data_IF_527967734972
#
_entry.id   IF_527967734972
#
_cell.length_a   1.000
_cell.length_b   1.000
_cell.length_c   1.000
_cell.angle_alpha   90.00
_cell.angle_beta   90.00
_cell.angle_gamma   90.00
#
_symmetry.space_group_name_H-M   'P 1'
#
loop_
_entity.id
_entity.type
_entity.pdbx_description
1 polymer ?
#
# COMPACT_ATOMS: atom_id res chain seq x y z
N UNK A 1 -10.62 -30.58 -32.94
CA UNK A 1 -10.59 -29.65 -32.25
C UNK A 1 -9.44 -29.50 -31.05
N UNK A 2 -9.51 -28.34 -30.90
CA UNK A 2 -8.06 -28.17 -29.45
C UNK A 2 -9.30 -27.77 -28.06
N UNK A 3 -9.11 -28.39 -26.76
CA UNK A 3 -9.88 -27.29 -25.68
C UNK A 3 -9.37 -25.89 -25.85
N UNK A 4 -9.70 -25.32 -25.07
CA UNK A 4 -9.17 -23.85 -25.09
C UNK A 4 -10.43 -22.84 -24.43
N UNK A 5 -10.12 -21.43 -24.06
CA UNK A 5 -10.72 -20.86 -23.95
C UNK A 5 -12.32 -20.05 -24.63
N UNK A 6 -13.47 -20.01 -23.63
CA UNK A 6 -14.54 -19.89 -24.45
C UNK A 6 -14.15 -18.29 -24.54
N UNK A 7 -13.32 -17.28 -23.92
CA UNK A 7 -13.61 -15.74 -24.57
C UNK A 7 -12.09 -15.31 -23.95
N UNK A 8 -11.46 -15.90 -24.71
CA UNK A 8 -9.97 -15.14 -25.20
C UNK A 8 -9.60 -13.69 -24.61
N UNK A 9 -9.28 -12.96 -23.61
CA UNK A 9 -8.79 -11.58 -23.79
C UNK A 9 -7.96 -11.09 -25.06
N UNK A 10 -6.73 -11.78 -25.10
CA UNK A 10 -6.15 -12.17 -25.92
C UNK A 10 -5.26 -13.32 -26.39
N UNK A 11 -4.36 -13.27 -27.75
CA UNK A 11 -4.01 -14.14 -28.07
C UNK A 11 -4.17 -14.60 -29.81
N UNK A 12 -4.42 -15.30 -30.56
CA UNK A 12 -4.03 -15.81 -31.91
C UNK A 12 -5.30 -16.07 -31.97
N UNK A 13 -5.77 -15.52 -33.02
CA UNK A 13 -7.36 -15.77 -33.61
C UNK A 13 -8.28 -14.63 -33.39
N UNK A 14 -9.59 -15.23 -32.94
CA UNK A 14 -10.77 -14.43 -32.41
C UNK A 14 -10.88 -14.14 -31.09
N UNK A 15 -10.47 -13.12 -30.44
CA UNK A 15 -10.37 -12.75 -28.88
C UNK A 15 -11.26 -11.42 -28.99
N UNK A 16 -11.27 -10.99 -27.84
CA UNK A 16 -12.43 -9.93 -27.57
C UNK A 16 -11.65 -8.76 -27.64
N UNK A 17 -10.66 -8.61 -27.10
CA UNK A 17 -9.23 -7.08 -28.36
C UNK A 17 -9.73 -7.27 -29.65
N UNK A 18 -9.28 -7.78 -30.61
CA UNK A 18 -9.26 -8.22 -31.72
C UNK A 18 -11.12 -7.95 -31.93
N UNK A 19 -12.36 -8.21 -31.74
CA UNK A 19 -13.57 -8.16 -31.80
C UNK A 19 -14.10 -6.67 -31.32
N UNK A 20 -13.45 -6.77 -30.16
CA UNK A 20 -14.09 -4.97 -29.56
C UNK A 20 -13.44 -3.85 -30.76
N UNK A 21 -12.14 -4.03 -31.27
CA UNK A 21 -11.33 -3.11 -31.74
C UNK A 21 -11.83 -2.85 -33.27
N UNK A 22 -12.20 -4.34 -33.99
CA UNK A 22 -12.67 -4.33 -35.17
C UNK A 22 -13.85 -3.67 -35.23
N UNK A 23 -14.80 -4.22 -34.37
CA UNK A 23 -16.23 -3.29 -34.25
C UNK A 23 -16.33 -2.11 -33.96
N UNK A 24 -15.36 -1.59 -33.01
CA UNK A 24 -14.96 0.13 -33.16
C UNK A 24 -14.74 0.68 -34.38
N UNK A 25 -13.46 0.29 -34.94
CA UNK A 25 -13.16 1.32 -36.41
C UNK A 25 -14.59 0.90 -37.09
N UNK A 26 -14.99 -0.07 -37.79
CA UNK A 26 -16.40 -0.61 -38.41
C UNK A 26 -17.54 0.46 -37.88
N UNK A 27 -17.84 1.23 -37.08
CA UNK A 27 -19.03 1.95 -35.92
C UNK A 27 -18.15 3.24 -35.94
N UNK A 28 -17.46 3.81 -36.82
CA UNK A 28 -16.57 4.70 -36.42
C UNK A 28 -16.36 5.64 -34.66
N UNK A 29 -16.01 4.60 -33.81
CA UNK A 29 -15.46 4.42 -32.92
C UNK A 29 -16.78 4.70 -31.50
N UNK A 30 -18.21 3.78 -31.80
CA UNK A 30 -19.20 4.07 -31.31
C UNK A 30 -19.07 3.26 -29.67
N UNK A 31 -18.02 3.33 -28.90
CA UNK A 31 -17.91 2.61 -27.48
C UNK A 31 -18.84 2.70 -26.69
N UNK A 32 -19.81 4.08 -26.16
CA UNK A 32 -21.28 4.32 -25.68
C UNK A 32 -22.35 3.50 -26.36
N UNK A 33 -22.48 2.61 -27.37
CA UNK A 33 -23.27 1.99 -28.14
C UNK A 33 -22.49 0.27 -27.51
N UNK A 34 -21.63 0.08 -27.09
CA UNK A 34 -21.49 -1.02 -26.88
C UNK A 34 -20.94 -1.79 -25.59
N UNK A 35 -21.96 -2.80 -25.45
CA UNK A 35 -21.69 -3.69 -24.22
C UNK A 35 -20.95 -5.21 -24.77
N UNK A 36 -20.04 -5.38 -23.36
CA UNK A 36 -18.88 -6.49 -23.45
C UNK A 36 -19.62 -7.51 -22.87
N UNK A 37 -20.01 -8.54 -23.60
CA UNK A 37 -20.30 -9.73 -23.26
C UNK A 37 -19.52 -10.71 -22.62
N UNK A 38 -19.73 -11.11 -21.21
CA UNK A 38 -18.74 -12.09 -20.56
C UNK A 38 -19.52 -13.43 -20.24
N UNK A 39 -18.86 -14.47 -20.30
CA UNK A 39 -19.41 -15.44 -19.84
C UNK A 39 -19.40 -16.20 -18.44
N UNK A 40 -20.11 -16.63 -17.70
CA UNK A 40 -20.19 -16.95 -16.48
C UNK A 40 -19.90 -18.46 -16.37
N UNK A 41 -19.49 -18.83 -17.62
CA UNK A 41 -19.53 -20.61 -17.76
C UNK A 41 -18.37 -20.66 -18.32
N UNK A 42 -17.88 -21.85 -18.64
CA UNK A 42 -16.74 -22.46 -19.39
C UNK A 42 -16.94 -23.64 -19.87
N UNK A 43 -16.10 -24.75 -20.36
CA UNK A 43 -16.19 -25.96 -21.20
C UNK A 43 -15.09 -26.92 -20.31
N UNK A 44 -15.88 -28.01 -20.15
CA UNK A 44 -14.73 -29.22 -20.44
C UNK A 44 -14.63 -30.19 -21.11
N UNK A 45 -13.50 -30.21 -21.52
CA UNK A 45 -12.87 -31.30 -23.23
C UNK A 45 -12.31 -32.61 -22.01
N UNK A 46 -12.61 -33.86 -22.68
CA UNK A 46 -11.57 -35.16 -22.92
C UNK A 46 -10.81 -34.64 -23.73
N UNK A 47 -9.10 -34.77 -23.54
CA UNK A 47 -8.23 -34.99 -24.25
C UNK A 47 -7.41 -35.58 -24.14
N UNK A 48 -6.05 -35.30 -25.40
CA UNK A 48 -5.05 -36.48 -25.48
C UNK A 48 -4.31 -35.97 -24.48
N UNK A 49 -3.70 -35.31 -24.04
CA UNK A 49 -2.90 -34.96 -22.72
C UNK A 49 -3.37 -33.67 -21.80
N UNK A 50 -2.43 -33.60 -20.78
CA UNK A 50 -1.97 -32.42 -19.68
C UNK A 50 -2.07 -30.79 -20.68
N UNK A 51 -1.00 -31.31 -21.83
CA UNK A 51 -1.07 -29.88 -22.10
C UNK A 51 -1.57 -28.89 -22.56
N UNK A 52 -1.78 -27.18 -22.40
CA UNK A 52 -2.54 -26.46 -22.89
C UNK A 52 -2.81 -26.65 -23.99
N UNK A 53 -4.16 -26.50 -24.52
CA UNK A 53 -4.74 -26.55 -26.01
C UNK A 53 -4.53 -28.12 -26.80
N UNK A 54 -4.53 -28.66 -25.75
CA UNK A 54 -4.26 -30.28 -26.44
C UNK A 54 -5.52 -30.50 -27.31
N UNK A 55 -5.50 -31.57 -28.10
CA UNK A 55 -6.40 -31.93 -29.15
C UNK A 55 -7.70 -32.49 -28.15
N UNK A 56 -8.64 -32.12 -28.44
CA UNK A 56 -9.89 -32.61 -27.81
C UNK A 56 -10.17 -34.62 -28.58
N UNK A 57 -11.06 -35.53 -27.65
CA UNK A 57 -11.07 -36.71 -28.30
C UNK A 57 -12.61 -37.13 -27.65
N UNK A 58 -13.23 -35.75 -27.53
CA UNK A 58 -14.93 -36.32 -27.25
C UNK A 58 -15.39 -34.38 -27.62
N UNK A 59 -16.69 -34.95 -27.16
CA UNK A 59 -17.41 -33.51 -27.10
C UNK A 59 -17.37 -32.77 -25.98
N UNK A 60 -17.02 -31.12 -25.62
CA UNK A 60 -16.96 -30.32 -24.40
C UNK A 60 -18.49 -30.13 -23.84
N UNK A 61 -17.78 -30.11 -22.45
CA UNK A 61 -19.59 -30.29 -21.71
C UNK A 61 -18.95 -28.83 -21.15
N UNK A 62 -20.83 -28.20 -21.44
CA UNK A 62 -20.24 -26.55 -20.45
C UNK A 62 -20.84 -26.45 -18.73
N UNK A 63 -19.96 -25.94 -18.56
CA UNK A 63 -20.45 -25.89 -16.70
C UNK A 63 -20.21 -24.20 -16.30
N UNK A 64 -20.91 -24.36 -15.38
CA UNK A 64 -21.22 -22.65 -14.89
C UNK A 64 -19.64 -22.64 -13.97
N UNK A 65 -19.85 -21.17 -13.56
CA UNK A 65 -18.55 -20.74 -12.65
C UNK A 65 -18.98 -21.30 -11.11
N UNK A 66 -19.44 -21.45 -11.51
CA UNK A 66 -19.90 -22.27 -9.38
C UNK A 66 -19.31 -23.75 -9.32
N UNK A 67 -19.32 -24.18 -10.86
CA UNK A 67 -18.93 -25.42 -11.14
C UNK A 67 -17.66 -26.16 -11.10
N UNK A 68 -16.94 -24.96 -12.08
CA UNK A 68 -15.91 -24.93 -12.21
C UNK A 68 -14.90 -24.51 -11.38
N UNK A 69 -14.93 -23.10 -10.36
CA UNK A 69 -14.12 -23.18 -10.13
C UNK A 69 -13.47 -23.66 -8.66
N UNK A 70 -14.58 -24.44 -7.93
CA UNK A 70 -14.52 -25.72 -7.09
C UNK A 70 -13.13 -26.73 -7.39
N UNK A 71 -13.61 -27.07 -8.94
CA UNK A 71 -12.55 -28.33 -9.90
C UNK A 71 -11.05 -28.02 -10.17
N UNK A 72 -10.95 -26.31 -10.43
CA UNK A 72 -9.78 -25.85 -10.36
C UNK A 72 -8.70 -25.47 -9.49
N UNK A 73 -9.70 -25.17 -8.35
CA UNK A 73 -9.19 -25.36 -7.00
C UNK A 73 -8.77 -26.41 -6.34
N UNK A 74 -9.08 -27.54 -6.74
CA UNK A 74 -9.60 -29.07 -6.22
C UNK A 74 -8.11 -29.76 -7.27
N UNK A 75 -8.25 -29.09 -8.35
CA UNK A 75 -7.21 -29.53 -9.38
C UNK A 75 -5.97 -29.57 -9.48
N UNK A 76 -5.73 -27.75 -9.22
CA UNK A 76 -4.80 -26.69 -9.31
C UNK A 76 -4.72 -26.23 -10.25
N UNK A 77 -5.32 -24.89 -9.96
CA UNK A 77 -5.86 -23.97 -11.06
C UNK A 77 -3.98 -23.78 -11.77
N UNK A 78 -4.38 -23.43 -13.14
CA UNK A 78 -3.48 -22.45 -14.05
C UNK A 78 -3.91 -21.41 -14.25
N UNK A 79 -2.74 -21.08 -15.40
CA UNK A 79 -3.20 -19.54 -15.98
C UNK A 79 -2.48 -19.87 -17.20
N UNK A 80 -3.25 -19.10 -18.34
CA UNK A 80 -2.59 -19.12 -19.82
C UNK A 80 -2.26 -17.71 -19.98
N UNK A 81 -1.35 -17.69 -19.88
CA UNK A 81 -0.94 -16.05 -20.77
C UNK A 81 -0.86 -15.56 -21.91
N UNK A 82 -1.22 -16.34 -22.81
CA UNK A 82 -1.77 -16.00 -23.76
C UNK A 82 -2.68 -15.19 -24.14
N UNK A 83 -3.53 -16.31 -23.38
CA UNK A 83 -5.40 -15.50 -23.96
C UNK A 83 -5.83 -15.26 -22.48
N UNK A 84 -4.78 -15.14 -21.57
CA UNK A 84 -5.38 -14.35 -20.25
C UNK A 84 -6.52 -14.99 -19.48
N UNK A 85 -6.12 -16.40 -19.67
CA UNK A 85 -7.50 -17.20 -18.83
C UNK A 85 -7.22 -17.93 -18.10
N UNK A 86 -7.72 -18.39 -16.86
CA UNK A 86 -7.75 -19.90 -15.91
C UNK A 86 -8.02 -21.10 -16.81
N UNK A 87 -7.60 -22.31 -16.04
CA UNK A 87 -7.77 -23.58 -16.77
C UNK A 87 -7.08 -24.71 -15.67
N UNK A 88 -7.58 -25.71 -15.53
CA UNK A 88 -7.40 -26.62 -15.02
C UNK A 88 -7.36 -27.87 -15.74
N UNK A 89 -6.62 -28.70 -15.29
CA UNK A 89 -6.35 -30.46 -16.09
C UNK A 89 -6.78 -31.77 -15.08
N UNK A 90 -7.15 -32.74 -15.15
CA UNK A 90 -6.60 -33.95 -14.11
C UNK A 90 -7.33 -35.42 -15.57
N UNK A 91 -6.72 -36.27 -14.48
CA UNK A 91 -6.49 -37.43 -15.39
C UNK A 91 -7.23 -38.62 -14.85
N UNK A 92 -8.72 -38.71 -15.39
CA UNK A 92 -9.69 -40.34 -14.79
C UNK A 92 -9.09 -41.08 -15.97
N UNK A 93 -9.72 -42.17 -16.70
CA UNK A 93 -10.11 -42.86 -18.03
C UNK A 93 -9.36 -42.13 -19.09
N UNK A 94 -9.44 -40.33 -19.24
CA UNK A 94 -9.10 -39.78 -19.98
C UNK A 94 -8.01 -38.49 -19.40
N UNK A 95 -7.95 -37.49 -20.30
CA UNK A 95 -6.78 -36.76 -19.56
C UNK A 95 -8.33 -35.40 -20.61
N UNK A 96 -8.22 -34.89 -18.71
CA UNK A 96 -9.54 -33.68 -19.25
C UNK A 96 -8.71 -32.08 -18.79
N UNK A 97 -9.15 -31.25 -19.22
CA UNK A 97 -9.29 -29.86 -19.50
C UNK A 97 -10.32 -28.80 -19.35
N UNK A 98 -10.84 -28.16 -18.34
CA UNK A 98 -11.64 -27.40 -18.30
C UNK A 98 -11.07 -25.94 -18.25
N UNK A 99 -11.60 -25.30 -19.15
CA UNK A 99 -11.19 -23.43 -19.45
C UNK A 99 -12.58 -22.80 -19.17
N UNK A 100 -12.36 -21.59 -18.36
CA UNK A 100 -13.28 -20.72 -17.92
C UNK A 100 -12.81 -19.23 -17.35
N UNK A 101 -13.73 -18.30 -16.84
CA UNK A 101 -13.25 -17.38 -16.72
C UNK A 101 -13.51 -17.05 -15.03
N UNK A 102 -12.11 -16.60 -14.27
CA UNK A 102 -12.23 -16.36 -12.86
C UNK A 102 -12.44 -14.82 -12.40
N UNK A 103 -12.32 -14.64 -11.16
CA UNK A 103 -12.37 -13.20 -10.76
C UNK A 103 -10.95 -12.30 -11.25
N UNK A 104 -9.86 -12.99 -11.88
CA UNK A 104 -8.65 -12.75 -12.32
C UNK A 104 -8.84 -12.31 -13.79
N UNK A 105 -9.34 -13.11 -13.99
CA UNK A 105 -9.59 -12.88 -16.11
C UNK A 105 -10.77 -12.12 -16.49
N UNK A 106 -11.41 -11.86 -15.17
CA UNK A 106 -12.89 -11.06 -15.32
C UNK A 106 -12.49 -9.47 -15.13
N UNK A 107 -11.62 -9.31 -14.24
CA UNK A 107 -10.68 -8.17 -13.97
C UNK A 107 -10.30 -7.34 -14.89
N UNK A 108 -9.33 -8.30 -15.63
CA UNK A 108 -8.82 -7.42 -17.40
C UNK A 108 -9.93 -7.22 -18.01
N UNK A 109 -10.70 -8.21 -18.34
CA UNK A 109 -11.75 -7.86 -19.14
C UNK A 109 -12.65 -6.15 -18.78
N UNK A 110 -13.18 -6.61 -17.58
CA UNK A 110 -13.34 -5.36 -17.10
C UNK A 110 -12.62 -3.82 -17.05
N UNK A 111 -11.17 -4.21 -16.75
CA UNK A 111 -10.01 -3.15 -17.07
C UNK A 111 -10.43 -2.55 -18.81
N UNK A 112 -10.53 -3.25 -19.28
CA UNK A 112 -10.66 -3.38 -20.60
C UNK A 112 -11.86 -2.68 -21.74
N UNK A 113 -13.21 -3.45 -21.06
CA UNK A 113 -14.39 -2.34 -20.92
C UNK A 113 -14.17 -0.76 -20.81
N UNK A 114 -13.64 -0.62 -19.33
CA UNK A 114 -13.16 0.62 -19.04
C UNK A 114 -12.27 1.51 -19.72
N UNK A 115 -11.21 1.15 -20.13
CA UNK A 115 -10.03 1.75 -20.87
C UNK A 115 -10.34 2.50 -21.76
N UNK A 116 -11.34 1.13 -22.95
CA UNK A 116 -12.15 1.72 -24.41
C UNK A 116 -13.40 2.21 -23.84
N UNK A 117 -13.69 2.59 -22.74
CA UNK A 117 -14.61 3.55 -22.60
C UNK A 117 -16.55 2.56 -23.35
N UNK A 118 -16.59 1.70 -23.10
CA UNK A 118 -17.65 0.91 -23.52
C UNK A 118 -18.61 1.31 -22.73
N UNK A 119 -20.21 1.12 -23.46
CA UNK A 119 -21.08 1.45 -21.98
C UNK A 119 -21.40 0.55 -21.18
N UNK A 120 -20.64 -0.24 -20.44
CA UNK A 120 -20.63 -1.71 -19.67
C UNK A 120 -20.36 -3.16 -19.97
N UNK A 121 -20.92 -3.29 -19.37
CA UNK A 121 -20.64 -5.14 -19.46
C UNK A 121 -21.81 -5.73 -19.36
N UNK A 122 -22.02 -7.28 -19.79
CA UNK A 122 -23.12 -8.09 -19.94
C UNK A 122 -23.30 -9.59 -19.35
N UNK A 123 -23.51 -10.58 -18.36
CA UNK A 123 -22.92 -11.42 -18.12
C UNK A 123 -23.95 -12.09 -18.74
N UNK A 124 -23.29 -13.34 -18.98
CA UNK A 124 -23.86 -14.79 -19.44
C UNK A 124 -23.59 -15.57 -18.65
N UNK A 125 -24.54 -16.59 -17.39
CA UNK A 125 -26.11 -15.84 -17.63
C UNK A 125 -26.01 -15.71 -15.48
N UNK A 126 -26.61 -15.24 -15.31
CA UNK A 126 -27.33 -14.55 -13.38
C UNK A 126 -27.49 -16.23 -13.04
N UNK A 127 -27.06 -15.76 -11.74
CA UNK A 127 -27.00 -17.38 -10.97
C UNK A 127 -25.75 -18.47 -11.77
N UNK A 128 -25.37 -17.89 -12.69
CA UNK A 128 -24.16 -19.22 -13.07
C UNK A 128 -22.61 -18.89 -12.11
N UNK A 129 -22.85 -18.05 -11.31
CA UNK A 129 -21.86 -17.83 -10.11
C UNK A 129 -21.62 -18.23 -8.86
N UNK A 130 -23.51 -19.17 -9.00
CA UNK A 130 -23.70 -19.34 -7.93
C UNK A 130 -23.98 -18.87 -6.63
N UNK A 131 -23.38 -18.87 -5.58
CA UNK A 131 -23.37 -17.99 -3.96
C UNK A 131 -21.98 -17.63 -4.16
N UNK A 132 -21.17 -17.66 -4.96
CA UNK A 132 -19.59 -17.19 -4.77
C UNK A 132 -19.90 -15.17 -5.07
N UNK A 133 -19.50 -15.07 -3.73
CA UNK A 133 -19.15 -13.45 -3.65
C UNK A 133 -18.25 -12.50 -4.46
N UNK A 134 -17.71 -13.13 -4.47
CA UNK A 134 -15.95 -12.56 -5.37
C UNK A 134 -16.35 -12.13 -6.96
N UNK A 135 -17.19 -12.57 -7.51
CA UNK A 135 -17.35 -12.10 -8.94
C UNK A 135 -18.47 -10.79 -9.20
N UNK A 136 -19.77 -10.83 -7.90
CA UNK A 136 -20.08 -9.42 -7.74
C UNK A 136 -19.32 -8.13 -6.35
N UNK A 137 -18.34 -8.57 -5.70
CA UNK A 137 -17.68 -8.03 -5.63
C UNK A 137 -16.84 -7.10 -6.32
N UNK A 138 -16.14 -8.03 -7.47
CA UNK A 138 -15.37 -7.67 -8.29
C UNK A 138 -16.17 -6.64 -9.30
N UNK A 139 -17.30 -7.17 -9.55
CA UNK A 139 -17.99 -6.29 -10.39
C UNK A 139 -18.65 -4.41 -10.13
N UNK A 140 -18.85 -4.68 -8.53
CA UNK A 140 -19.22 -3.55 -7.62
C UNK A 140 -17.63 -2.35 -7.67
N UNK A 141 -16.58 -3.15 -7.55
CA UNK A 141 -15.44 -2.94 -7.60
C UNK A 141 -15.02 -1.90 -8.85
N UNK A 142 -15.00 -3.01 -10.30
CA UNK A 142 -14.87 -1.86 -11.03
C UNK A 142 -15.67 -0.60 -11.91
N UNK A 143 -17.60 -0.67 -11.52
CA UNK A 143 -18.03 0.10 -11.91
C UNK A 143 -19.00 0.66 -11.36
N UNK A 144 -18.80 0.51 -9.41
CA UNK A 144 -20.04 1.49 -8.61
C UNK A 144 -19.81 2.68 -8.27
N UNK A 145 -18.05 3.68 -9.15
CA UNK A 145 -17.31 4.35 -8.85
C UNK A 145 -16.96 4.50 -7.54
N UNK A 146 -16.78 3.81 -6.84
CA UNK A 146 -15.89 3.71 -5.69
C UNK A 146 -13.93 3.80 -5.70
N UNK A 147 -13.73 4.58 -4.93
CA UNK A 147 -12.01 4.32 -5.11
C UNK A 147 -11.16 3.73 -3.64
N UNK A 148 -9.57 3.58 -4.21
CA UNK A 148 -9.37 3.12 -3.29
C UNK A 148 -8.83 3.85 -1.59
N UNK A 149 -9.04 3.71 -0.57
CA UNK A 149 -8.61 4.31 0.45
C UNK A 149 -7.95 5.10 0.29
N UNK A 150 -7.68 6.22 1.21
CA UNK A 150 -6.56 7.21 1.12
C UNK A 150 -5.54 6.63 2.33
N UNK A 151 -4.28 6.59 2.34
CA UNK A 151 -3.53 6.19 3.67
C UNK A 151 -3.51 6.77 5.00
N UNK A 152 -3.70 5.72 5.66
CA UNK A 152 -3.40 6.14 7.32
C UNK A 152 -3.13 7.38 7.87
N UNK A 153 -3.33 8.05 8.71
CA UNK A 153 -2.79 9.24 9.28
C UNK A 153 -2.60 9.56 10.72
N UNK A 154 -1.70 9.95 11.18
CA UNK A 154 -1.64 10.42 13.13
C UNK A 154 -0.91 9.20 13.47
N UNK A 155 0.27 8.26 12.90
CA UNK A 155 0.98 7.46 13.03
C UNK A 155 1.56 7.15 14.23
N UNK A 156 1.64 6.25 15.42
CA UNK A 156 2.41 5.88 16.21
C UNK A 156 2.71 4.51 16.43
N UNK A 157 4.42 4.27 16.42
CA UNK A 157 4.36 2.65 17.03
C UNK A 157 5.21 2.81 17.91
N UNK A 158 4.81 1.97 19.05
CA UNK A 158 5.08 1.69 20.08
C UNK A 158 5.30 0.19 20.58
N UNK A 159 6.56 0.01 21.03
CA UNK A 159 6.81 -1.12 21.87
C UNK A 159 5.77 -1.48 23.34
N UNK A 160 5.41 -2.71 23.31
CA UNK A 160 4.80 -2.79 24.92
C UNK A 160 5.09 -4.39 25.03
N UNK A 161 6.78 -4.58 25.23
CA UNK A 161 6.98 -5.55 25.57
C UNK A 161 6.82 -7.27 25.00
N UNK A 162 7.76 -7.74 25.32
CA UNK A 162 7.38 -9.67 24.74
C UNK A 162 7.47 -9.75 23.54
N UNK A 163 8.69 -8.90 22.73
CA UNK A 163 8.28 -8.75 21.56
C UNK A 163 7.38 -8.60 20.39
N UNK A 164 6.16 -7.53 21.33
CA UNK A 164 5.52 -6.91 21.12
C UNK A 164 5.39 -5.73 20.49
N UNK A 165 4.72 -4.99 19.67
CA UNK A 165 4.37 -3.71 19.11
C UNK A 165 2.93 -3.22 18.83
N UNK A 166 2.58 -1.97 19.33
CA UNK A 166 1.39 -1.50 19.03
C UNK A 166 1.50 -0.19 18.37
N UNK A 167 0.87 -0.47 17.13
CA UNK A 167 0.76 0.54 16.07
C UNK A 167 -0.89 0.86 16.38
N UNK A 168 -0.90 2.70 16.27
CA UNK A 168 -1.88 3.74 16.05
C UNK A 168 -2.18 3.81 15.28
N UNK A 169 -3.27 4.24 15.00
CA UNK A 169 -3.15 5.54 13.66
C UNK A 169 -4.83 5.85 13.54
N UNK A 170 -5.24 6.71 12.82
CA UNK A 170 -6.61 6.87 12.30
C UNK A 170 -6.70 6.40 10.78
N UNK A 171 -7.25 5.56 10.82
CA UNK A 171 -7.82 4.89 9.72
C UNK A 171 -8.69 5.42 8.78
N UNK A 172 -8.65 5.38 7.13
CA UNK A 172 -9.91 5.93 6.53
C UNK A 172 -11.35 5.26 6.10
N UNK A 173 -11.97 6.05 5.53
CA UNK A 173 -13.61 5.58 5.79
C UNK A 173 -13.95 4.68 4.49
N UNK A 174 -14.24 3.42 4.83
CA UNK A 174 -14.37 2.51 3.53
C UNK A 174 -13.20 1.50 3.64
N UNK A 175 -12.32 1.18 4.93
CA UNK A 175 -11.05 0.09 4.58
C UNK A 175 -11.77 -1.13 5.07
N UNK A 176 -11.22 -2.18 4.35
CA UNK A 176 -11.51 -3.26 4.83
C UNK A 176 -10.69 -4.12 5.75
N UNK A 177 -9.19 -3.72 5.35
CA UNK A 177 -8.51 -4.30 6.03
C UNK A 177 -6.97 -3.34 5.43
N UNK A 178 -6.09 -3.80 6.70
CA UNK A 178 -4.84 -2.99 7.30
C UNK A 178 -3.71 -3.91 6.83
N UNK A 179 -2.53 -3.36 5.79
CA UNK A 179 -1.43 -5.05 6.05
C UNK A 179 0.00 -3.57 6.15
N UNK A 180 0.39 -4.48 7.17
CA UNK A 180 1.74 -3.83 7.81
C UNK A 180 2.90 -4.66 7.24
N UNK A 181 3.68 -3.74 6.52
CA UNK A 181 4.93 -4.25 5.86
C UNK A 181 6.18 -3.36 6.49
N UNK A 182 7.16 -4.71 6.18
CA UNK A 182 8.33 -4.66 7.20
C UNK A 182 9.07 -4.03 6.18
N UNK A 183 10.08 -2.96 5.97
CA UNK A 183 11.20 -3.15 4.90
C UNK A 183 12.37 -2.90 5.71
N UNK A 184 13.28 -3.80 4.79
CA UNK A 184 14.87 -3.98 5.03
C UNK A 184 15.74 -2.99 4.93
N UNK A 185 17.27 -2.53 5.62
CA UNK A 185 17.56 -1.57 5.72
C UNK A 185 18.84 -1.61 4.47
N UNK A 186 19.12 -3.08 3.96
CA UNK A 186 20.12 -3.66 2.95
C UNK A 186 19.38 -3.72 1.64
N UNK A 187 18.01 -3.92 1.49
CA UNK A 187 17.07 -3.98 0.46
C UNK A 187 16.24 -3.32 0.14
N UNK A 188 16.87 -1.69 -0.92
CA UNK A 188 16.24 -0.63 -0.82
C UNK A 188 14.25 -1.38 -1.78
N UNK A 189 14.31 -2.50 -1.92
CA UNK A 189 12.90 -2.74 -2.56
C UNK A 189 12.48 -4.15 -1.93
N UNK A 190 12.59 -4.47 -0.63
CA UNK A 190 12.08 -5.84 -0.39
C UNK A 190 10.96 -5.49 0.58
N UNK A 191 10.09 -5.53 0.85
CA UNK A 191 8.92 -5.71 2.00
C UNK A 191 8.54 -6.86 2.42
N UNK A 192 8.72 -7.29 3.88
CA UNK A 192 7.33 -8.74 4.04
C UNK A 192 6.52 -8.09 4.72
N UNK A 193 5.13 -8.77 4.51
CA UNK A 193 3.66 -8.75 5.15
C UNK A 193 3.97 -8.96 6.89
N UNK A 194 3.85 -8.26 7.45
CA UNK A 194 3.97 -8.47 9.09
C UNK A 194 3.06 -9.12 9.37
N UNK A 195 1.60 -8.46 8.83
CA UNK A 195 -0.05 -8.96 9.53
C UNK A 195 -0.63 -8.05 8.58
N UNK A 196 -2.08 -8.47 8.38
CA UNK A 196 -3.14 -8.02 7.65
C UNK A 196 -4.14 -7.73 9.00
N UNK A 197 -4.68 -7.04 9.36
CA UNK A 197 -5.41 -6.58 10.30
C UNK A 197 -6.69 -5.83 9.63
N UNK A 198 -8.05 -5.89 10.94
CA UNK A 198 -9.19 -5.11 10.42
C UNK A 198 -9.22 -3.57 10.89
N UNK A 199 -8.71 -3.19 12.09
CA UNK A 199 -8.98 -1.72 12.78
C UNK A 199 -7.83 -1.51 13.65
N UNK A 200 -7.62 -0.17 14.01
CA UNK A 200 -5.90 0.02 14.70
C UNK A 200 -6.85 0.39 16.11
N UNK A 201 -6.10 0.05 17.45
CA UNK A 201 -4.46 -0.30 17.67
C UNK A 201 -4.04 -2.02 16.94
N UNK A 202 -2.97 -1.81 16.13
CA UNK A 202 -2.88 -2.95 15.76
C UNK A 202 -1.72 -3.49 16.64
N UNK A 203 -1.82 -4.55 16.85
CA UNK A 203 -0.71 -5.27 17.84
C UNK A 203 -0.06 -6.70 17.02
N UNK A 204 1.23 -6.02 16.77
CA UNK A 204 2.11 -6.94 15.61
C UNK A 204 2.76 -8.15 17.23
N UNK A 205 3.22 -9.16 16.95
CA UNK A 205 3.67 -9.82 17.78
C UNK A 205 5.03 -10.91 17.20
N UNK A 206 5.99 -11.66 18.09
CA UNK A 206 6.85 -12.41 17.33
C UNK A 206 7.74 -11.75 17.00
N UNK A 207 8.48 -10.29 17.33
CA UNK A 207 9.22 -9.72 17.03
C UNK A 207 10.75 -10.08 17.72
N UNK A 208 11.71 -10.23 17.09
CA UNK A 208 12.69 -10.24 17.54
C UNK A 208 13.09 -9.07 18.74
N UNK A 209 13.35 -9.37 19.96
CA UNK A 209 13.64 -8.49 20.64
C UNK A 209 15.57 -7.86 20.63
N UNK A 210 15.72 -6.32 20.23
CA UNK A 210 16.72 -5.91 20.20
C UNK A 210 17.03 -5.78 18.36
N UNK A 211 15.96 -5.79 17.34
CA UNK A 211 16.50 -5.84 16.24
C UNK A 211 15.36 -4.39 15.96
N UNK A 212 15.85 -3.51 15.04
CA UNK A 212 15.13 -2.73 14.58
C UNK A 212 13.81 -3.20 13.35
N UNK A 213 12.78 -2.62 13.58
CA UNK A 213 11.94 -3.08 12.58
C UNK A 213 11.60 -1.42 12.29
N UNK A 214 11.33 -1.05 10.67
CA UNK A 214 10.63 0.21 9.56
C UNK A 214 10.00 -0.35 9.46
N UNK A 215 8.58 0.24 9.68
CA UNK A 215 6.98 -0.13 9.16
C UNK A 215 6.41 0.96 8.65
N UNK A 216 5.56 0.42 7.20
CA UNK A 216 4.40 1.02 6.74
C UNK A 216 3.22 0.46 6.75
N UNK A 217 2.52 1.52 6.59
CA UNK A 217 0.82 0.45 6.68
C UNK A 217 0.23 0.69 5.16
N UNK A 218 -0.50 -0.27 5.05
CA UNK A 218 -1.52 0.48 3.84
C UNK A 218 -2.87 0.17 4.16
N UNK A 219 -3.67 0.70 3.52
CA UNK A 219 -4.90 0.41 3.42
C UNK A 219 -5.55 -0.16 2.23
N UNK A 220 -6.83 -1.11 2.39
CA UNK A 220 -7.32 -1.47 1.31
C UNK A 220 -8.80 -1.90 1.56
N UNK A 221 -9.04 -1.47 0.16
CA UNK A 221 -10.77 -2.06 0.28
C UNK A 221 -10.96 -3.08 -0.98
N UNK A 222 -11.93 -2.93 -1.85
CA UNK A 222 -12.26 -3.38 -3.14
C UNK A 222 -11.92 -2.84 -4.27
N UNK A 223 -12.00 -1.97 -3.60
CA UNK A 223 -11.28 -0.93 -5.05
C UNK A 223 -9.59 -0.80 -5.42
N UNK A 224 -8.75 -1.20 -3.89
CA UNK A 224 -8.05 -1.22 -4.61
C UNK A 224 -6.96 -0.61 -2.97
N UNK A 225 -5.65 -0.42 -3.12
CA UNK A 225 -4.79 -0.05 -1.58
C UNK A 225 -4.00 1.55 -1.74
N UNK A 226 -4.33 2.01 -0.67
CA UNK A 226 -3.54 3.49 -0.73
C UNK A 226 -2.15 3.27 -1.04
N UNK A 227 -1.63 4.40 -1.37
CA UNK A 227 -0.19 4.44 -0.57
C UNK A 227 0.05 4.36 0.23
N UNK A 228 1.32 3.63 0.22
CA UNK A 228 2.09 3.37 1.86
C UNK A 228 1.99 4.69 2.66
N UNK A 229 1.90 4.38 4.17
CA UNK A 229 2.22 5.53 5.09
C UNK A 229 3.26 6.38 5.03
N UNK A 230 3.59 7.33 6.00
CA UNK A 230 5.38 7.64 6.11
C UNK A 230 5.70 6.48 7.01
N UNK A 231 6.99 6.19 6.75
CA UNK A 231 7.34 5.23 7.56
C UNK A 231 7.97 5.38 9.33
N UNK A 232 7.47 4.19 10.26
CA UNK A 232 7.42 4.15 11.07
C UNK A 232 8.74 3.56 11.44
N UNK A 233 9.63 3.47 12.88
CA UNK A 233 11.00 2.49 13.38
C UNK A 233 10.55 2.21 14.87
N UNK A 234 10.76 1.31 14.94
CA UNK A 234 10.61 1.02 16.45
C UNK A 234 11.48 -0.11 16.72
N UNK A 235 12.41 -0.62 18.27
CA UNK A 235 13.19 -1.57 18.68
C UNK A 235 12.50 -2.08 19.57
N UNK A 236 11.99 -3.35 19.53
CA UNK A 236 10.91 -4.06 20.42
C UNK A 236 11.60 -4.61 21.53
N UNK A 237 11.61 -4.29 22.48
CA UNK A 237 12.72 -4.69 24.01
C UNK A 237 11.92 -4.69 25.27
N UNK A 238 12.53 -5.69 26.10
CA UNK A 238 11.24 -6.26 26.86
C UNK A 238 11.66 -4.89 28.81
N UNK A 239 12.81 -4.25 27.89
CA UNK A 239 13.38 -2.75 29.19
C UNK A 239 11.97 -1.83 28.71
N UNK A 240 12.84 -0.52 29.62
CA UNK A 240 11.68 0.91 29.13
C UNK A 240 12.15 1.23 28.12
N UNK A 241 11.30 1.86 27.28
CA UNK A 241 11.76 3.31 25.90
C UNK A 241 11.97 4.25 26.19
N UNK A 242 13.21 4.79 26.19
CA UNK A 242 13.09 6.00 26.32
C UNK A 242 13.59 6.81 25.54
N UNK A 243 13.36 6.50 24.45
CA UNK A 243 13.72 7.50 23.35
C UNK A 243 12.41 7.12 22.25
N UNK A 244 12.35 8.53 21.81
CA UNK A 244 11.33 8.75 20.91
C UNK A 244 11.71 9.29 19.56
N UNK A 245 11.45 8.88 18.67
CA UNK A 245 11.77 9.53 16.88
C UNK A 245 10.46 10.02 16.44
N UNK A 246 10.52 11.09 15.95
CA UNK A 246 9.08 12.15 15.38
C UNK A 246 9.10 12.46 14.26
N UNK A 247 8.76 11.74 13.40
CA UNK A 247 8.82 12.41 11.95
C UNK A 247 8.08 13.55 11.82
N UNK A 248 8.96 15.03 11.56
CA UNK A 248 8.49 16.71 12.23
C UNK A 248 7.84 17.24 10.70
N UNK A 249 7.92 16.58 9.32
CA UNK A 249 8.09 17.28 8.10
C UNK A 249 6.82 16.65 7.23
N UNK A 250 6.46 17.44 6.89
CA UNK A 250 4.93 17.45 6.07
C UNK A 250 5.19 17.21 4.80
N UNK A 251 6.24 17.65 4.26
CA UNK A 251 6.75 17.89 2.65
C UNK A 251 7.22 16.70 2.22
N UNK A 252 7.10 16.00 1.29
CA UNK A 252 7.45 15.11 0.29
C UNK A 252 8.01 15.55 -0.93
N UNK A 253 9.35 15.34 -1.69
CA UNK A 253 9.60 16.33 -2.55
C UNK A 253 10.96 15.12 -3.36
N UNK A 254 10.33 14.74 -4.75
CA UNK A 254 10.95 13.73 -5.35
C UNK A 254 12.00 12.62 -4.29
N UNK A 255 13.45 12.25 -4.42
CA UNK A 255 14.09 11.38 -4.20
C UNK A 255 14.53 11.98 -2.90
N UNK A 256 14.57 13.25 -2.31
CA UNK A 256 15.55 14.40 -1.78
C UNK A 256 14.72 14.09 -0.25
N UNK A 257 13.67 14.07 -0.13
CA UNK A 257 12.88 14.67 0.83
C UNK A 257 11.74 13.45 0.70
N UNK A 258 12.33 12.22 1.53
CA UNK A 258 11.14 10.91 1.62
C UNK A 258 10.94 10.97 3.08
N UNK A 259 9.64 10.17 3.50
CA UNK A 259 9.45 9.66 4.60
C UNK A 259 10.46 8.46 5.17
N UNK A 260 11.35 8.76 4.80
CA UNK A 260 12.21 7.39 5.23
C UNK A 260 13.52 7.87 5.89
N UNK A 261 14.13 8.77 6.14
CA UNK A 261 14.83 9.40 7.42
C UNK A 261 14.94 9.00 8.38
N UNK A 262 13.86 8.11 9.19
CA UNK A 262 14.08 8.02 10.20
C UNK A 262 14.74 6.48 10.16
N UNK A 263 15.43 5.50 9.11
CA UNK A 263 15.60 4.51 8.89
C UNK A 263 17.34 4.87 9.42
N UNK A 264 17.40 6.44 9.00
CA UNK A 264 19.19 6.53 9.17
C UNK A 264 19.22 7.15 10.71
N UNK A 265 18.04 7.49 11.26
CA UNK A 265 18.03 8.23 12.85
C UNK A 265 17.91 6.87 13.64
N UNK A 266 16.98 6.02 13.60
CA UNK A 266 16.48 4.62 13.98
C UNK A 266 17.76 3.71 14.00
N UNK A 267 18.52 3.89 13.31
CA UNK A 267 19.64 2.92 13.12
C UNK A 267 21.28 3.24 13.56
N UNK A 268 21.05 4.67 13.86
CA UNK A 268 21.99 5.47 14.47
C UNK A 268 22.15 5.47 16.15
N UNK A 269 20.62 5.36 16.36
CA UNK A 269 20.25 4.96 17.96
C UNK A 269 20.46 3.98 18.23
N UNK A 270 20.21 2.77 17.43
CA UNK A 270 20.34 1.50 17.76
C UNK A 270 21.90 0.84 18.10
N UNK A 271 22.49 1.79 16.46
CA UNK A 271 23.95 1.57 17.00
C UNK A 271 24.57 2.00 18.26
N UNK A 272 24.13 2.71 18.87
CA UNK A 272 24.40 3.63 19.79
C UNK A 272 24.05 2.59 20.84
N UNK A 273 23.10 1.79 21.09
CA UNK A 273 22.62 1.18 21.97
C UNK A 273 21.60 1.22 22.64
N UNK A 274 20.76 2.29 22.05
CA UNK A 274 18.67 2.79 22.34
C UNK A 274 18.12 2.27 21.44
N UNK A 275 16.92 1.66 22.24
CA UNK A 275 15.89 1.11 21.65
C UNK A 275 14.74 2.32 21.95
N UNK A 276 13.93 2.39 20.52
CA UNK A 276 12.93 3.81 20.48
C UNK A 276 11.91 3.53 20.30
N UNK A 277 10.78 4.72 20.12
CA UNK A 277 9.49 4.21 19.25
C UNK A 277 9.48 5.38 18.66
N UNK A 278 8.34 5.36 17.42
CA UNK A 278 8.31 6.55 16.97
C UNK A 278 7.07 6.73 16.57
N UNK A 279 6.74 8.12 16.06
CA UNK A 279 5.54 8.57 15.67
C UNK A 279 5.48 9.74 14.63
N UNK A 280 4.86 10.40 13.61
CA UNK A 280 4.42 11.24 13.31
C UNK A 280 4.26 12.44 14.05
N UNK A 281 4.37 13.72 13.73
CA UNK A 281 4.11 14.91 14.58
C UNK A 281 2.73 15.04 14.32
N UNK A 282 1.82 15.00 14.06
CA UNK A 282 0.09 14.73 14.09
C UNK A 282 -0.24 14.05 15.29
N UNK A 283 0.60 13.03 15.13
CA UNK A 283 0.28 11.89 16.53
C UNK A 283 0.39 12.58 17.64
N UNK A 284 1.89 13.37 17.82
CA UNK A 284 1.82 13.99 18.86
C UNK A 284 0.94 15.39 19.12
N UNK A 285 0.38 15.79 18.15
CA UNK A 285 -0.57 16.98 18.06
C UNK A 285 -1.81 16.62 18.83
N UNK A 286 -2.16 15.26 18.27
CA UNK A 286 -3.32 14.89 18.73
C UNK A 286 -3.72 13.81 19.60
N UNK A 287 -2.34 13.79 20.56
CA UNK A 287 -1.64 13.35 21.74
C UNK A 287 -2.58 11.74 21.57
N UNK A 288 -2.21 11.01 20.19
CA UNK A 288 -1.80 9.58 20.28
C UNK A 288 -0.56 9.20 20.58
N UNK A 289 0.55 9.91 21.17
CA UNK A 289 1.50 9.43 21.69
C UNK A 289 1.93 11.15 22.75
N UNK A 290 2.59 10.93 23.79
CA UNK A 290 2.96 12.01 24.47
C UNK A 290 4.72 12.05 24.53
N UNK A 291 4.82 12.98 24.41
CA UNK A 291 6.43 13.35 24.75
C UNK A 291 7.04 13.27 26.20
N UNK A 292 6.24 13.41 27.12
CA UNK A 292 6.71 13.32 28.22
C UNK A 292 6.66 11.65 28.67
N UNK A 293 6.39 10.78 27.88
CA UNK A 293 6.72 9.51 28.12
C UNK A 293 8.24 9.16 27.95
N UNK A 294 8.68 9.95 27.40
CA UNK A 294 10.34 9.64 26.61
C UNK A 294 11.13 10.48 27.67
N UNK A 295 12.71 10.61 27.79
CA UNK A 295 13.44 11.16 28.52
C UNK A 295 14.09 11.73 27.00
N UNK A 296 14.44 11.31 25.45
CA UNK A 296 15.53 11.93 24.60
C UNK A 296 13.93 11.42 23.52
N UNK A 297 13.91 12.42 22.77
CA UNK A 297 13.02 13.04 21.33
C UNK A 297 14.20 13.63 20.80
N UNK A 298 14.26 12.98 19.45
CA UNK A 298 14.48 12.74 18.06
C UNK A 298 13.63 13.55 17.15
N UNK A 299 13.54 14.74 16.74
CA UNK A 299 12.80 15.17 15.69
C UNK A 299 12.91 15.89 14.43
N UNK A 300 12.30 15.06 13.41
CA UNK A 300 13.25 15.23 12.03
C UNK A 300 12.29 16.08 11.44
N UNK A 301 13.05 16.81 10.84
CA UNK A 301 12.14 18.27 10.04
C UNK A 301 12.50 17.68 8.17
N UNK A 302 13.56 16.73 8.16
CA UNK A 302 13.98 16.54 7.15
C UNK A 302 14.54 17.95 6.25
N UNK A 303 14.18 18.09 5.08
CA UNK A 303 14.46 18.64 3.94
C UNK A 303 13.19 19.68 3.73
N UNK A 304 12.83 20.29 4.70
CA UNK A 304 11.15 20.96 4.52
C UNK A 304 12.53 22.34 4.06
N UNK A 305 10.59 23.35 3.52
CA UNK A 305 11.61 24.13 2.90
C UNK A 305 10.45 25.18 3.25
N UNK A 306 10.62 26.52 3.03
CA UNK A 306 10.24 27.81 3.29
C UNK A 306 8.53 27.90 3.04
N UNK A 307 7.86 27.26 2.63
CA UNK A 307 6.40 27.24 1.82
C UNK A 307 5.40 26.10 2.77
N UNK A 308 6.69 26.14 4.37
CA UNK A 308 5.94 24.88 4.91
C UNK A 308 6.43 25.21 6.45
N UNK A 309 6.02 25.13 7.54
CA UNK A 309 6.58 25.45 9.00
C UNK A 309 7.37 24.45 9.45
N UNK A 310 8.62 24.92 10.10
CA UNK A 310 9.27 24.06 10.57
C UNK A 310 8.82 23.25 11.93
N UNK A 311 8.36 24.66 12.64
CA UNK A 311 7.44 24.16 13.80
C UNK A 311 6.32 25.16 13.73
N UNK A 312 5.50 24.27 13.75
CA UNK A 312 3.84 25.04 14.01
C UNK A 312 3.70 25.52 15.53
N UNK A 313 2.86 26.58 15.58
CA UNK A 313 2.79 27.00 17.08
C UNK A 313 2.19 25.61 18.26
N UNK A 314 1.72 25.09 17.77
CA UNK A 314 1.02 23.73 18.42
C UNK A 314 2.30 23.16 18.95
N UNK A 315 3.30 22.46 18.10
CA UNK A 315 4.00 21.84 17.85
C UNK A 315 5.23 22.31 19.20
N UNK A 316 5.72 23.70 18.77
CA UNK A 316 6.30 24.95 19.71
C UNK A 316 5.54 24.22 21.22
N UNK A 317 4.41 24.53 21.28
CA UNK A 317 3.89 24.29 22.56
C UNK A 317 4.11 23.34 23.36
N UNK A 318 4.22 21.48 22.26
CA UNK A 318 4.59 20.90 22.80
C UNK A 318 6.12 20.61 23.59
N UNK A 319 6.76 20.69 22.48
CA UNK A 319 8.40 21.04 22.67
C UNK A 319 8.98 21.79 23.91
N UNK A 320 8.01 23.04 23.60
CA UNK A 320 8.29 24.25 24.90
C UNK A 320 7.97 23.02 26.23
N UNK A 321 6.96 22.70 26.50
CA UNK A 321 6.36 21.97 27.48
C UNK A 321 7.17 20.68 28.17
N UNK A 322 7.64 20.05 27.22
CA UNK A 322 8.49 18.52 27.13
C UNK A 322 9.84 19.33 27.84
N UNK A 323 10.86 20.15 27.06
CA UNK A 323 12.38 21.18 27.77
C UNK A 323 11.84 21.57 29.07
N UNK A 324 10.78 22.22 29.51
CA UNK A 324 10.63 22.66 30.78
C UNK A 324 10.92 21.97 31.98
N UNK A 325 9.95 20.49 31.40
CA UNK A 325 10.09 19.27 32.39
C UNK A 325 11.68 18.83 32.05
N UNK A 326 12.67 19.22 31.72
CA UNK A 326 14.26 18.96 32.28
C UNK A 326 14.69 17.40 30.94
N UNK A 327 14.35 17.26 30.23
CA UNK A 327 14.17 16.49 29.00
C UNK A 327 15.17 16.84 28.19
N UNK A 328 15.12 16.14 27.03
CA UNK A 328 16.62 16.39 25.75
C UNK A 328 15.72 16.23 24.68
N UNK A 329 16.06 16.97 23.92
CA UNK A 329 15.60 17.10 22.38
C UNK A 329 16.25 17.26 21.38
N UNK A 330 16.78 16.45 20.54
CA UNK A 330 17.78 16.48 19.24
C UNK A 330 16.59 17.11 17.85
N UNK A 331 17.44 18.17 17.44
CA UNK A 331 16.39 18.47 15.72
C UNK A 331 16.96 18.63 14.95
N UNK A 332 16.81 17.91 13.56
CA UNK A 332 17.87 17.97 12.65
C UNK A 332 16.81 18.39 11.43
N UNK A 333 17.44 19.08 10.45
CA UNK A 333 16.39 19.47 9.28
C UNK A 333 16.67 20.89 8.24
N UNK A 334 16.85 21.12 7.09
CA UNK A 334 17.12 22.20 6.58
C UNK A 334 16.09 23.47 6.55
N UNK A 335 16.37 24.44 6.95
CA UNK A 335 16.08 25.72 6.96
C UNK A 335 15.28 26.28 8.46
N UNK A 336 15.44 25.33 9.14
CA UNK A 336 14.93 25.57 10.56
C UNK A 336 15.33 27.03 11.12
N UNK A 337 16.42 27.91 10.85
CA UNK A 337 17.02 29.29 11.30
C UNK A 337 16.55 30.18 10.98
N UNK A 338 16.01 29.85 9.35
CA UNK A 338 15.69 30.59 8.35
C UNK A 338 14.14 30.72 8.87
N UNK A 339 12.89 29.88 9.15
CA UNK A 339 11.79 29.55 8.85
C UNK A 339 11.04 30.33 10.30
N UNK A 340 11.99 29.71 11.80
CA UNK A 340 11.67 30.31 12.76
C UNK A 340 12.36 31.70 13.28
N UNK A 341 13.68 32.34 12.69
CA UNK A 341 14.07 33.21 13.01
C UNK A 341 14.22 34.25 11.82
N UNK A 342 14.59 34.25 10.56
CA UNK A 342 14.92 34.52 9.09
C UNK A 342 13.66 35.23 8.78
N UNK A 343 12.61 34.74 8.91
CA UNK A 343 11.24 35.17 8.24
C UNK A 343 9.74 34.79 9.52
N UNK A 344 10.57 34.13 10.50
CA UNK A 344 9.69 34.12 11.37
C UNK A 344 9.15 34.89 12.93
N UNK A 345 8.10 35.12 12.86
CA UNK A 345 7.51 35.99 14.37
C UNK A 345 8.58 36.15 15.17
N UNK A 346 8.04 36.94 16.11
CA UNK A 346 9.13 37.45 17.31
C UNK A 346 8.25 36.05 18.36
N UNK A 347 7.42 35.58 18.29
CA UNK A 347 7.37 34.48 18.92
C UNK A 347 8.42 33.10 18.30
N UNK A 348 7.65 32.70 17.43
CA UNK A 348 8.62 31.69 16.46
C UNK A 348 10.66 31.64 17.02
N UNK A 349 10.68 33.28 16.85
CA UNK A 349 12.15 33.54 16.96
C UNK A 349 12.67 33.19 18.71
N UNK A 350 11.58 33.39 19.33
CA UNK A 350 11.81 33.58 20.68
C UNK A 350 12.12 32.12 21.04
N UNK A 351 11.32 31.04 20.42
CA UNK A 351 11.49 29.50 20.46
C UNK A 351 12.62 29.04 20.11
N UNK A 352 13.24 29.41 19.21
CA UNK A 352 14.20 29.37 18.75
C UNK A 352 15.46 29.33 18.98
N UNK A 353 15.40 30.82 19.94
CA UNK A 353 16.65 31.13 21.29
C UNK A 353 16.74 30.68 21.92
N UNK A 354 15.20 30.84 22.49
CA UNK A 354 14.92 30.42 23.95
C UNK A 354 15.21 28.69 24.53
N UNK A 355 14.59 27.97 23.30
CA UNK A 355 14.21 26.47 23.54
C UNK A 355 15.44 25.99 22.79
N UNK A 356 15.16 26.15 21.55
CA UNK A 356 16.38 25.27 20.58
C UNK A 356 17.97 25.29 20.78
N UNK A 357 17.57 26.88 21.35
CA UNK A 357 19.06 27.49 21.83
C UNK A 357 20.61 28.02 20.94
N UNK A 358 19.45 28.25 19.52
CA UNK A 358 20.24 28.66 18.38
C UNK A 358 20.18 29.98 17.99
N UNK A 359 21.19 30.83 17.36
CA UNK A 359 21.21 32.07 16.71
C UNK A 359 21.01 31.97 15.21
N UNK A 360 20.20 32.31 14.30
CA UNK A 360 20.15 32.68 13.12
C UNK A 360 21.32 33.86 12.60
N UNK A 361 22.17 33.69 11.89
CA UNK A 361 22.75 34.69 11.73
C UNK A 361 22.99 35.18 10.04
N UNK A 362 22.57 34.16 9.22
CA UNK A 362 22.44 34.29 7.52
C UNK A 362 21.98 33.00 6.93
N UNK A 363 21.09 33.39 6.25
CA UNK A 363 20.99 31.89 5.00
C UNK A 363 22.01 31.33 4.47
N UNK A 364 22.96 31.82 4.13
CA UNK A 364 23.92 31.33 3.48
C UNK A 364 25.53 32.47 3.80
N UNK A 365 26.67 31.42 4.03
CA UNK A 365 27.87 32.42 4.27
C UNK A 365 28.33 32.39 3.19
N UNK A 366 28.86 33.25 2.49
CA UNK A 366 29.41 33.77 1.63
C UNK A 366 29.38 33.70 0.36
N UNK A 367 28.85 32.54 -0.16
CA UNK A 367 28.32 31.92 -1.08
C UNK A 367 27.38 30.79 -1.28
N UNK A 368 26.30 30.77 -2.16
CA UNK A 368 25.78 29.23 -2.45
C UNK A 368 26.52 27.95 -2.97
N UNK A 369 27.37 28.40 -2.38
CA UNK A 369 28.34 26.95 -2.80
C UNK A 369 28.47 26.19 -0.96
N UNK A 370 28.10 25.05 -0.92
CA UNK A 370 28.28 24.41 -0.17
C UNK A 370 29.51 23.59 -0.27
N UNK A 371 30.77 23.87 0.23
CA UNK A 371 31.73 22.55 0.21
C UNK A 371 30.99 21.67 0.92
N UNK A 372 30.75 20.10 0.40
CA UNK A 372 30.24 19.58 1.43
C UNK A 372 31.20 18.69 2.37
N UNK A 373 31.20 18.29 3.27
CA UNK A 373 31.90 17.89 4.53
C UNK A 373 31.51 15.85 4.05
#
# INVERSE_FOLDING_TARGET
STAGPVSPLTGPGYTLTWTVLDYLEKTNFQADKLILGIPYYGYEWPTTSSAPGAATTGTGVSKTYSEMEPLALSFGKQWHESSQTPWYYYQDSNWNQGWYDDSLSLSLKYDFALYHDLKGIGMWALGYDGNNPELWELLYAKFSGGSAPTSPTNLSVKNIGDGKIQLNFNGANGVDEFIVLRDYLELEYESDTLGIFSESPIIVSGLIEGESYFLTVIAKNIFGTSDPTEMLGVVPTSEDVSCLIVNGFDRMAGTNNTFDFIRQHGSALHAAGYSFDSASNEAVINGNISLSDYHFVDWILGEEGTSTSAFTGTEQTFVKTYLESGRFLFVSGSEIGYDLSGQGSASDNQFYTNYLKADYISDAVGSNVYSGY
#
